data_IF_231874430979
#
_entry.id   IF_231874430979
#
_cell.length_a   1.000
_cell.length_b   1.000
_cell.length_c   1.000
_cell.angle_alpha   90.00
_cell.angle_beta   90.00
_cell.angle_gamma   90.00
#
_symmetry.space_group_name_H-M   'P 1'
#
loop_
_entity.id
_entity.type
_entity.pdbx_description
1 polymer ?
#
# COMPACT_ATOMS: atom_id res chain seq x y z
N UNK A 1 -11.46 49.70 -62.41
CA UNK A 1 -10.96 48.45 -61.78
C UNK A 1 -10.79 47.78 -60.06
N UNK A 2 -12.26 47.41 -59.48
CA UNK A 2 -11.84 46.76 -58.11
C UNK A 2 -10.82 45.99 -57.43
N UNK A 3 -9.71 46.06 -56.64
CA UNK A 3 -8.54 45.13 -56.31
C UNK A 3 -9.72 44.67 -55.09
N UNK A 4 -9.46 43.02 -55.12
CA UNK A 4 -10.02 42.13 -53.88
C UNK A 4 -8.63 41.85 -52.83
N UNK A 5 -8.33 42.58 -52.08
CA UNK A 5 -7.79 42.14 -51.04
C UNK A 5 -8.04 40.63 -50.52
N UNK A 6 -6.85 39.38 -50.57
CA UNK A 6 -7.40 38.42 -50.14
C UNK A 6 -6.50 38.32 -48.86
N UNK A 7 -7.24 38.09 -48.11
CA UNK A 7 -6.24 37.84 -46.30
C UNK A 7 -6.72 36.19 -46.13
N UNK A 8 -5.19 36.07 -46.11
CA UNK A 8 -5.02 34.24 -46.14
C UNK A 8 -4.54 34.21 -44.26
N UNK A 9 -5.35 33.50 -43.50
CA UNK A 9 -4.92 33.48 -42.55
C UNK A 9 -4.57 32.11 -41.77
N UNK A 10 -3.71 31.80 -41.60
CA UNK A 10 -3.00 30.56 -41.22
C UNK A 10 -2.91 30.35 -39.87
N UNK A 11 -4.00 28.97 -39.45
CA UNK A 11 -4.26 29.25 -38.18
C UNK A 11 -3.84 27.98 -38.05
N UNK A 12 -1.90 28.38 -36.97
CA UNK A 12 -1.31 27.67 -36.18
C UNK A 12 -1.92 26.52 -34.96
N UNK A 13 -2.75 25.43 -35.28
CA UNK A 13 -3.24 24.36 -33.93
C UNK A 13 -2.08 23.86 -33.52
N UNK A 14 -1.64 24.47 -32.48
CA UNK A 14 -0.86 23.68 -31.61
C UNK A 14 -1.49 22.70 -30.96
N UNK A 15 -1.22 21.29 -31.44
CA UNK A 15 -2.01 20.09 -30.11
C UNK A 15 -0.77 20.21 -29.04
N UNK A 16 -1.32 20.34 -27.83
CA UNK A 16 -0.38 20.09 -26.75
C UNK A 16 -0.90 18.93 -26.37
N UNK A 17 0.24 18.17 -26.84
CA UNK A 17 0.03 16.28 -26.58
C UNK A 17 0.45 16.27 -24.95
N UNK A 18 -1.04 16.22 -24.29
CA UNK A 18 -0.92 16.03 -23.12
C UNK A 18 -0.91 14.81 -22.66
N UNK A 19 0.53 14.39 -21.79
CA UNK A 19 0.77 13.53 -21.57
C UNK A 19 -0.07 12.88 -20.24
N UNK A 20 -0.51 11.37 -20.79
CA UNK A 20 -1.39 10.80 -20.32
C UNK A 20 -0.92 10.65 -18.67
N UNK A 21 -1.81 10.40 -17.99
CA UNK A 21 -1.56 9.87 -16.50
C UNK A 21 -1.41 8.98 -16.30
N UNK A 22 -0.08 8.53 -15.51
CA UNK A 22 0.72 6.94 -14.95
C UNK A 22 2.09 7.25 -16.32
N UNK A 23 2.16 8.07 -16.76
CA UNK A 23 3.21 7.81 -18.16
C UNK A 23 4.13 8.42 -17.34
N UNK A 24 4.75 9.04 -16.56
CA UNK A 24 6.10 9.97 -16.15
C UNK A 24 5.82 10.45 -14.23
N UNK A 25 6.73 10.79 -13.83
CA UNK A 25 6.42 11.00 -11.78
C UNK A 25 6.17 12.70 -12.53
N UNK A 26 6.01 13.30 -13.95
CA UNK A 26 5.39 14.84 -13.50
C UNK A 26 3.81 14.21 -14.13
N UNK A 27 3.33 13.46 -14.51
CA UNK A 27 2.01 12.81 -14.77
C UNK A 27 1.99 12.00 -14.19
N UNK A 28 1.33 11.11 -12.56
CA UNK A 28 1.32 9.94 -12.45
C UNK A 28 0.09 9.85 -12.30
N UNK A 29 -0.23 8.43 -11.48
CA UNK A 29 -1.59 8.23 -10.87
C UNK A 29 -1.25 8.37 -9.65
N UNK A 30 -2.28 9.62 -8.83
CA UNK A 30 -2.06 9.93 -7.79
C UNK A 30 -3.25 8.65 -6.46
N UNK A 31 -2.67 8.05 -5.81
CA UNK A 31 -2.46 7.33 -4.84
C UNK A 31 -3.24 8.34 -3.12
N UNK A 32 -4.35 8.43 -3.04
CA UNK A 32 -4.24 9.44 -2.13
C UNK A 32 -4.74 8.91 -0.72
N UNK A 33 -5.05 7.51 -1.10
CA UNK A 33 -5.19 6.97 0.68
C UNK A 33 -5.00 5.06 0.32
N UNK A 34 -4.56 4.84 1.45
CA UNK A 34 -4.90 3.62 1.49
C UNK A 34 -5.71 2.44 1.81
N UNK A 35 -6.14 1.45 1.80
CA UNK A 35 -5.70 0.74 0.60
C UNK A 35 -6.15 1.12 -0.81
N UNK A 36 -5.45 1.19 -1.49
CA UNK A 36 -5.92 1.72 -2.86
C UNK A 36 -5.65 0.10 -3.80
N UNK A 37 -6.92 -0.22 -4.65
CA UNK A 37 -6.25 -1.41 -5.81
C UNK A 37 -7.01 -0.69 -7.37
N UNK A 38 -6.33 -0.69 -8.25
CA UNK A 38 -7.34 -0.76 -9.80
C UNK A 38 -6.86 -2.10 -10.21
N UNK A 39 -7.76 -2.12 -11.60
CA UNK A 39 -7.53 -3.31 -12.45
C UNK A 39 -7.72 -2.97 -13.99
N UNK A 40 -7.29 -3.98 -14.72
CA UNK A 40 -7.39 -3.63 -16.06
C UNK A 40 -6.58 -2.56 -16.48
N UNK A 41 -5.19 -2.21 -15.96
CA UNK A 41 -4.01 -1.10 -16.60
C UNK A 41 -3.17 -1.87 -17.27
N UNK A 42 -2.28 -0.89 -18.08
CA UNK A 42 -1.17 -1.86 -19.26
C UNK A 42 -0.17 -0.66 -18.90
N UNK A 43 1.27 -1.21 -19.07
CA UNK A 43 1.93 -0.48 -19.48
C UNK A 43 2.63 0.36 -21.01
N UNK A 44 1.07 -0.68 -21.85
CA UNK A 44 1.00 -0.32 -23.25
C UNK A 44 1.01 0.49 -23.40
N UNK A 45 1.90 1.76 -24.53
CA UNK A 45 1.61 2.86 -24.67
C UNK A 45 1.96 3.99 -23.68
N UNK A 46 2.55 4.04 -22.77
CA UNK A 46 2.97 4.73 -21.74
C UNK A 46 4.25 5.24 -22.07
N UNK A 47 4.54 4.65 -22.92
CA UNK A 47 6.13 5.27 -22.98
C UNK A 47 7.36 3.75 -22.28
N UNK A 48 8.70 3.93 -22.66
CA UNK A 48 10.09 3.73 -22.18
C UNK A 48 10.07 5.25 -21.32
N UNK A 49 10.19 5.68 -19.99
CA UNK A 49 10.92 6.51 -19.69
C UNK A 49 12.06 6.19 -18.94
N UNK A 50 11.76 5.57 -17.99
CA UNK A 50 12.63 5.01 -17.39
C UNK A 50 13.41 3.59 -17.68
N UNK A 51 14.56 3.36 -17.26
CA UNK A 51 15.95 2.16 -17.58
C UNK A 51 16.57 1.79 -16.73
N UNK A 52 17.33 0.37 -17.42
CA UNK A 52 18.80 0.53 -16.66
C UNK A 52 19.12 1.10 -15.87
N UNK A 53 19.65 2.16 -16.14
CA UNK A 53 20.77 3.54 -15.97
C UNK A 53 20.36 4.13 -14.93
N UNK A 54 19.14 4.29 -14.69
CA UNK A 54 18.30 5.02 -13.79
C UNK A 54 18.18 4.45 -12.40
N UNK A 55 17.16 4.78 -11.04
CA UNK A 55 17.58 4.89 -9.70
C UNK A 55 16.74 3.25 -10.06
N UNK A 56 17.41 2.28 -8.96
CA UNK A 56 17.27 0.86 -8.87
C UNK A 56 18.04 0.11 -10.12
N UNK A 57 18.49 0.82 -10.90
CA UNK A 57 19.69 -0.17 -11.45
C UNK A 57 19.13 -1.20 -12.27
N UNK A 58 17.79 -1.71 -12.41
CA UNK A 58 17.07 -2.86 -13.03
C UNK A 58 16.71 -3.22 -14.71
N UNK A 59 17.52 -4.18 -15.21
CA UNK A 59 16.71 -4.40 -16.13
C UNK A 59 15.34 -4.66 -16.24
N UNK A 60 14.60 -4.75 -15.14
CA UNK A 60 12.95 -4.84 -15.16
C UNK A 60 12.56 -3.67 -15.89
N UNK A 61 13.34 -2.50 -15.76
CA UNK A 61 13.27 -0.75 -16.04
C UNK A 61 12.98 -1.09 -17.41
N UNK A 62 13.47 -1.89 -18.20
CA UNK A 62 13.81 -1.26 -19.88
C UNK A 62 12.76 -1.63 -21.10
N UNK A 63 11.39 -1.92 -20.56
CA UNK A 63 10.03 -2.13 -20.75
C UNK A 63 9.30 -0.54 -20.85
N UNK A 64 7.98 -0.21 -21.07
CA UNK A 64 7.53 0.50 -20.86
C UNK A 64 7.10 0.76 -19.26
N UNK A 65 6.61 1.82 -19.17
CA UNK A 65 6.64 2.29 -17.71
C UNK A 65 4.97 2.72 -17.73
N UNK A 66 4.84 2.12 -16.07
CA UNK A 66 3.30 3.11 -15.65
C UNK A 66 3.84 3.38 -14.14
N UNK A 67 3.56 4.83 -13.95
CA UNK A 67 3.85 5.58 -12.76
C UNK A 67 2.95 5.84 -11.93
N UNK A 68 2.74 5.07 -10.28
CA UNK A 68 2.25 6.23 -9.98
C UNK A 68 2.82 6.63 -8.29
N UNK A 69 2.09 7.86 -7.88
CA UNK A 69 2.72 8.97 -6.65
C UNK A 69 2.15 8.51 -5.39
N UNK A 70 2.63 8.35 -4.12
CA UNK A 70 2.11 7.78 -3.04
C UNK A 70 2.72 9.18 -2.00
N UNK A 71 2.14 9.72 -0.80
CA UNK A 71 2.43 10.43 0.09
C UNK A 71 1.92 10.10 1.24
N UNK A 72 2.51 9.51 2.64
CA UNK A 72 1.86 8.53 3.47
C UNK A 72 1.72 10.00 4.21
N UNK A 73 0.90 10.36 5.17
CA UNK A 73 0.93 11.21 6.18
C UNK A 73 1.62 10.88 7.69
N UNK A 74 2.29 10.13 7.71
CA UNK A 74 2.54 9.28 9.00
C UNK A 74 3.62 8.29 8.55
N UNK A 75 4.60 7.87 9.10
CA UNK A 75 5.59 6.38 8.93
C UNK A 75 4.63 5.57 8.92
N UNK A 76 4.67 4.96 7.89
CA UNK A 76 4.04 3.51 7.82
C UNK A 76 4.97 2.42 6.85
N UNK A 77 5.14 0.89 7.15
CA UNK A 77 4.91 -0.14 6.05
C UNK A 77 4.10 -0.27 5.09
N UNK A 78 4.71 -0.36 3.52
CA UNK A 78 3.10 -0.24 2.88
C UNK A 78 3.46 -2.06 1.92
N UNK A 79 2.95 -2.56 1.66
CA UNK A 79 2.97 -3.72 0.53
C UNK A 79 2.47 -3.34 -1.30
N UNK A 80 3.05 -3.72 -1.71
CA UNK A 80 2.80 -3.34 -3.08
C UNK A 80 2.61 -4.87 -3.75
N UNK A 81 1.15 -5.17 -4.85
CA UNK A 81 1.19 -6.31 -5.19
C UNK A 81 0.53 -6.18 -6.21
N UNK A 82 1.41 -6.92 -7.68
CA UNK A 82 0.58 -6.90 -8.90
C UNK A 82 -0.32 -7.92 -9.07
N UNK A 83 -0.88 -8.39 -9.58
CA UNK A 83 -1.46 -9.68 -10.46
C UNK A 83 -1.75 -8.96 -11.85
N UNK A 84 -2.25 -10.39 -12.47
CA UNK A 84 -2.51 -10.64 -13.94
C UNK A 84 -1.40 -9.88 -15.01
N UNK A 85 -0.02 -9.47 -14.63
CA UNK A 85 1.28 -9.34 -15.26
C UNK A 85 1.63 -10.65 -16.03
N UNK A 86 1.88 -10.10 -17.59
CA UNK A 86 2.98 -11.18 -17.87
C UNK A 86 4.66 -11.59 -17.39
N UNK A 87 4.99 -12.10 -17.92
CA UNK A 87 6.64 -12.70 -17.35
C UNK A 87 7.54 -11.71 -17.46
N UNK A 88 8.50 -11.69 -16.84
CA UNK A 88 9.60 -10.60 -16.92
C UNK A 88 9.14 -9.05 -16.46
N UNK A 89 7.82 -8.73 -15.44
CA UNK A 89 7.78 -7.83 -14.76
C UNK A 89 8.29 -7.39 -13.61
N UNK A 90 8.78 -6.42 -12.98
CA UNK A 90 9.09 -5.59 -11.74
C UNK A 90 8.44 -4.60 -11.22
N UNK A 91 8.21 -4.20 -10.07
CA UNK A 91 7.25 -3.06 -9.50
C UNK A 91 8.58 -2.71 -8.49
N UNK A 92 8.83 -1.41 -8.95
CA UNK A 92 10.04 -0.33 -7.88
C UNK A 92 9.00 0.62 -7.42
N UNK A 93 9.97 0.99 -5.91
CA UNK A 93 9.19 2.40 -5.11
C UNK A 93 10.69 3.20 -4.99
N UNK A 94 10.36 4.34 -5.28
CA UNK A 94 11.21 5.00 -5.35
C UNK A 94 11.06 6.77 -4.58
N UNK A 95 12.21 6.81 -3.50
CA UNK A 95 11.73 8.66 -2.93
C UNK A 95 11.91 9.76 -3.79
N UNK A 96 11.95 9.75 -4.72
CA UNK A 96 11.77 10.67 -6.47
C UNK A 96 12.10 9.98 -7.25
N UNK A 97 11.76 10.51 -8.58
CA UNK A 97 11.45 9.96 -9.90
C UNK A 97 13.19 9.17 -10.27
N UNK A 98 13.02 8.11 -11.12
CA UNK A 98 14.00 7.35 -11.29
C UNK A 98 15.38 8.17 -12.14
N UNK A 99 14.56 8.81 -13.00
CA UNK A 99 15.76 9.87 -13.64
C UNK A 99 16.47 10.96 -12.75
N UNK A 100 16.12 10.94 -11.51
CA UNK A 100 16.84 12.13 -10.75
C UNK A 100 17.85 11.25 -9.86
N UNK A 101 19.23 11.37 -10.36
CA UNK A 101 20.65 10.89 -9.84
C UNK A 101 20.58 10.82 -8.00
N UNK A 102 19.78 11.71 -7.48
CA UNK A 102 19.47 12.01 -6.02
C UNK A 102 18.40 10.97 -5.37
N UNK A 103 17.51 10.54 -6.12
CA UNK A 103 16.70 9.53 -6.27
C UNK A 103 17.08 8.36 -5.27
N UNK A 104 16.80 7.16 -4.18
CA UNK A 104 16.98 6.27 -4.07
C UNK A 104 15.73 4.61 -4.42
N UNK A 105 16.35 4.00 -4.27
CA UNK A 105 15.43 2.99 -4.24
C UNK A 105 15.07 2.32 -3.21
N UNK A 106 13.53 2.43 -2.54
CA UNK A 106 13.54 2.10 -1.06
C UNK A 106 12.94 0.61 -1.10
N UNK A 107 12.45 0.10 -2.40
CA UNK A 107 12.46 -1.41 -2.44
C UNK A 107 12.24 -1.62 -3.93
N UNK A 108 12.23 -2.67 -3.95
CA UNK A 108 11.90 -3.02 -5.60
C UNK A 108 10.89 -5.45 -5.48
N UNK A 109 10.70 -5.42 -6.28
CA UNK A 109 10.07 -6.99 -6.58
C UNK A 109 10.01 -6.91 -8.57
N UNK A 110 10.67 -8.47 -8.32
CA UNK A 110 10.95 -8.55 -9.92
C UNK A 110 10.22 -10.03 -10.16
N UNK A 111 9.50 -10.64 -10.99
CA UNK A 111 9.23 -11.93 -11.18
C UNK A 111 9.44 -12.28 -12.54
N UNK A 112 10.27 -13.40 -12.31
CA UNK A 112 10.26 -13.91 -14.06
C UNK A 112 9.13 -14.60 -14.44
N UNK A 113 8.11 -14.87 -13.42
CA UNK A 113 6.49 -15.58 -13.62
C UNK A 113 5.93 -14.70 -13.61
N UNK A 114 6.29 -13.22 -13.24
CA UNK A 114 5.24 -12.25 -13.34
C UNK A 114 4.49 -12.12 -11.89
N UNK A 115 3.36 -11.17 -11.43
CA UNK A 115 2.73 -11.12 -10.26
C UNK A 115 3.98 -10.67 -9.44
N UNK A 116 4.79 -9.97 -9.51
CA UNK A 116 5.85 -9.07 -8.33
C UNK A 116 5.03 -8.58 -7.17
N UNK A 117 5.64 -9.15 -6.09
CA UNK A 117 5.00 -8.25 -4.80
C UNK A 117 6.35 -7.99 -3.80
N UNK A 118 6.09 -6.69 -3.57
CA UNK A 118 6.80 -6.03 -2.58
C UNK A 118 5.87 -5.99 -1.06
N UNK A 119 6.27 -6.98 -0.32
CA UNK A 119 5.89 -7.39 0.56
C UNK A 119 6.01 -6.55 1.98
N UNK A 120 6.82 -5.92 2.31
CA UNK A 120 6.88 -4.42 3.07
C UNK A 120 7.78 -3.62 2.65
N UNK A 121 7.61 -2.18 2.51
CA UNK A 121 8.65 -0.67 2.23
C UNK A 121 8.00 0.43 3.60
N UNK A 122 9.41 0.29 4.01
CA UNK A 122 9.15 1.17 5.09
C UNK A 122 9.19 2.66 4.30
N UNK A 123 8.12 3.55 4.58
CA UNK A 123 7.89 4.98 4.26
C UNK A 123 8.04 5.68 4.89
N UNK A 124 8.85 7.25 5.02
CA UNK A 124 8.66 8.27 5.92
C UNK A 124 6.86 8.86 5.50
N UNK A 125 6.55 9.18 6.87
CA UNK A 125 5.51 10.21 6.57
C UNK A 125 5.71 12.23 5.56
N UNK A 126 4.93 12.29 5.32
CA UNK A 126 5.49 13.60 4.55
C UNK A 126 5.91 13.56 3.58
N UNK A 127 7.39 12.35 3.07
CA UNK A 127 7.79 12.44 1.96
C UNK A 127 7.27 11.79 0.70
N UNK A 128 7.53 11.92 -0.77
CA UNK A 128 6.87 12.25 -1.74
C UNK A 128 7.50 10.47 -2.07
N UNK A 129 6.73 9.24 -2.54
CA UNK A 129 7.20 7.95 -3.45
C UNK A 129 6.42 7.89 -4.38
N UNK A 130 7.15 7.11 -5.09
CA UNK A 130 6.89 6.85 -7.01
C UNK A 130 6.81 5.29 -7.00
N UNK A 131 5.98 4.73 -7.51
CA UNK A 131 5.95 3.48 -7.33
C UNK A 131 5.55 2.76 -9.21
N UNK A 132 6.69 2.17 -9.63
CA UNK A 132 7.11 1.77 -11.07
C UNK A 132 7.11 0.75 -11.11
N UNK A 133 5.90 0.42 -12.35
CA UNK A 133 5.50 -0.72 -12.87
C UNK A 133 6.06 -1.34 -14.88
N UNK A 134 6.92 -1.44 -14.27
CA UNK A 134 7.61 -2.20 -16.08
C UNK A 134 8.21 -3.41 -16.00
N UNK A 135 9.01 -3.92 -17.13
CA UNK A 135 9.05 -4.91 -17.70
C UNK A 135 10.78 -4.84 -17.92
N UNK A 136 11.36 -6.19 -17.86
CA UNK A 136 12.88 -6.70 -18.58
C UNK A 136 12.50 -6.66 -20.10
N UNK A 137 12.46 -5.65 -20.93
CA UNK A 137 12.02 -6.00 -22.38
C UNK A 137 13.64 -6.53 -23.02
N UNK A 138 13.53 -7.67 -23.77
CA UNK A 138 14.30 -8.53 -24.16
C UNK A 138 14.05 -8.57 -25.88
N UNK A 139 15.05 -7.28 -26.33
CA UNK A 139 15.06 -7.21 -27.65
C UNK A 139 13.18 -7.33 -28.20
N UNK A 140 12.71 -5.94 -27.68
CA UNK A 140 11.16 -5.64 -27.64
C UNK A 140 10.60 -6.84 -27.68
N UNK A 141 10.48 -8.49 -27.16
CA UNK A 141 9.72 -9.48 -26.67
C UNK A 141 8.87 -9.00 -25.53
N UNK A 142 9.24 -8.31 -24.69
CA UNK A 142 8.31 -8.34 -23.52
C UNK A 142 7.97 -6.53 -23.58
N UNK A 143 8.08 -5.77 -23.84
CA UNK A 143 7.86 -4.24 -24.00
C UNK A 143 6.88 -3.90 -23.26
N UNK A 144 6.05 -4.48 -22.86
CA UNK A 144 4.67 -3.70 -21.99
C UNK A 144 4.02 -5.21 -20.93
N UNK A 145 3.13 -4.44 -20.01
CA UNK A 145 2.32 -5.79 -19.44
C UNK A 145 1.33 -5.42 -19.00
N UNK A 146 0.06 -6.06 -19.36
CA UNK A 146 -0.90 -5.67 -18.04
C UNK A 146 -0.84 -6.08 -16.89
N UNK A 147 -1.82 -5.39 -15.91
CA UNK A 147 -1.76 -5.42 -14.61
C UNK A 147 -3.53 -5.27 -13.56
N UNK A 148 -2.99 -5.49 -12.46
CA UNK A 148 -3.77 -4.71 -11.28
C UNK A 148 -3.16 -4.77 -10.35
N UNK A 149 -3.31 -3.47 -9.24
CA UNK A 149 -2.29 -3.28 -8.11
C UNK A 149 -3.17 -3.32 -7.30
N UNK A 150 -2.25 -3.94 -5.96
CA UNK A 150 -2.81 -3.61 -4.70
C UNK A 150 -1.66 -2.81 -3.99
N UNK A 151 -2.35 -1.64 -3.25
CA UNK A 151 -1.33 -0.87 -2.36
C UNK A 151 -2.04 -0.68 -1.11
N UNK A 152 -1.14 -1.52 0.06
CA UNK A 152 -2.07 -1.87 1.64
C UNK A 152 -1.10 -1.45 2.20
N UNK A 153 -1.25 -0.89 3.79
CA UNK A 153 -0.52 -0.65 4.60
C UNK A 153 0.00 -1.91 5.60
N UNK A 154 1.44 -2.59 5.62
CA UNK A 154 1.84 -3.42 6.72
C UNK A 154 1.67 -2.76 7.95
N UNK A 155 0.96 -3.36 9.13
CA UNK A 155 1.10 -3.20 10.18
C UNK A 155 1.78 -4.34 11.11
N UNK A 156 3.30 -3.88 11.35
CA UNK A 156 4.01 -5.05 11.92
C UNK A 156 3.79 -5.69 13.39
N UNK A 157 2.90 -4.65 14.10
CA UNK A 157 2.34 -5.28 15.26
C UNK A 157 0.96 -4.90 15.34
N UNK A 158 0.11 -5.70 14.79
CA UNK A 158 -1.54 -5.25 14.87
C UNK A 158 -2.07 -6.51 15.55
N UNK A 159 -2.61 -6.07 17.08
CA UNK A 159 -3.63 -6.62 17.43
C UNK A 159 -4.75 -6.49 17.38
N UNK A 160 -5.43 -7.71 17.57
CA UNK A 160 -7.09 -7.99 16.97
C UNK A 160 -7.60 -8.76 18.27
N UNK A 161 -8.70 -7.71 18.71
CA UNK A 161 -9.24 -9.05 19.89
C UNK A 161 -10.43 -9.42 19.00
N UNK A 162 -10.53 -10.80 18.85
CA UNK A 162 -10.93 -12.01 18.14
C UNK A 162 -11.78 -11.99 18.22
N UNK A 163 -12.01 -12.62 19.97
CA UNK A 163 -13.14 -12.73 20.47
C UNK A 163 -13.27 -12.75 22.33
N UNK A 164 -14.74 -12.31 22.55
CA UNK A 164 -14.85 -12.28 23.73
C UNK A 164 -15.24 -13.48 24.46
N UNK A 165 -14.75 -14.56 25.22
CA UNK A 165 -14.92 -15.89 25.53
C UNK A 165 -15.75 -15.91 27.00
N UNK A 166 -15.08 -14.89 28.10
CA UNK A 166 -16.12 -14.31 29.28
C UNK A 166 -16.16 -12.83 28.91
N UNK A 167 -17.59 -12.51 29.76
CA UNK A 167 -18.56 -12.98 30.17
C UNK A 167 -19.31 -14.12 29.35
N UNK A 168 -20.33 -15.04 30.34
CA UNK A 168 -21.04 -15.37 28.81
C UNK A 168 -22.71 -15.49 29.18
N UNK A 169 -23.42 -15.80 28.79
CA UNK A 169 -25.31 -15.73 29.47
C UNK A 169 -25.26 -16.66 30.43
N UNK A 170 -25.51 -16.18 32.02
CA UNK A 170 -26.47 -17.04 32.19
C UNK A 170 -27.02 -16.12 33.89
N UNK A 171 -28.13 -16.75 34.14
CA UNK A 171 -29.21 -16.24 35.22
C UNK A 171 -28.54 -16.14 36.74
N UNK A 172 -27.12 -16.31 36.76
CA UNK A 172 -26.41 -16.02 38.34
C UNK A 172 -25.25 -14.67 37.96
N UNK A 173 -25.28 -14.28 37.23
CA UNK A 173 -24.11 -13.17 37.55
C UNK A 173 -23.62 -13.35 38.41
N UNK A 174 -22.47 -12.53 38.86
CA UNK A 174 -21.82 -12.31 39.87
C UNK A 174 -21.10 -10.55 39.66
N UNK A 175 -21.30 -10.04 41.28
CA UNK A 175 -20.34 -8.53 41.38
C UNK A 175 -18.35 -9.25 40.63
N UNK A 176 -18.43 -10.07 40.27
CA UNK A 176 -17.08 -10.32 40.45
C UNK A 176 -16.93 -10.90 38.50
N UNK A 177 -17.56 -10.23 37.65
CA UNK A 177 -17.39 -11.77 36.80
C UNK A 177 -16.07 -11.73 35.43
N UNK A 178 -15.68 -12.80 35.50
CA UNK A 178 -14.58 -12.82 34.35
C UNK A 178 -14.68 -12.53 33.07
N UNK A 179 -13.75 -11.58 32.88
CA UNK A 179 -13.89 -11.01 31.95
C UNK A 179 -12.50 -11.32 30.84
N UNK A 180 -12.87 -12.18 29.44
CA UNK A 180 -11.48 -13.02 28.94
C UNK A 180 -12.03 -12.94 27.69
N UNK A 181 -10.69 -12.61 26.71
CA UNK A 181 -10.74 -12.05 25.49
C UNK A 181 -9.51 -13.06 25.00
N UNK A 182 -9.55 -13.16 23.91
CA UNK A 182 -8.58 -13.91 22.67
C UNK A 182 -8.41 -12.63 22.13
N UNK A 183 -7.21 -12.88 21.87
CA UNK A 183 -6.38 -11.77 20.92
C UNK A 183 -5.10 -12.41 19.77
N UNK A 184 -5.46 -11.79 18.95
CA UNK A 184 -4.55 -12.61 17.67
C UNK A 184 -3.72 -11.10 17.01
N UNK A 185 -2.18 -12.02 16.88
CA UNK A 185 -1.51 -11.05 16.81
C UNK A 185 -1.61 -11.22 14.52
N UNK A 186 -2.16 -10.67 13.93
CA UNK A 186 -2.59 -10.59 12.47
C UNK A 186 -1.17 -9.43 11.94
N UNK A 187 -0.19 -8.93 12.89
CA UNK A 187 0.85 -8.47 12.26
C UNK A 187 2.08 -9.38 11.65
N UNK A 188 3.25 -9.14 11.46
CA UNK A 188 4.62 -9.59 11.04
C UNK A 188 5.71 -9.92 12.02
N UNK A 189 5.56 -9.21 13.02
CA UNK A 189 6.46 -9.31 14.60
C UNK A 189 5.64 -9.48 15.67
N UNK A 190 6.39 -10.44 16.45
CA UNK A 190 6.19 -10.63 17.37
C UNK A 190 5.40 -9.43 18.58
N UNK A 191 4.77 -9.26 19.13
CA UNK A 191 3.97 -8.78 20.35
C UNK A 191 4.24 -8.99 21.22
N UNK A 192 5.23 -8.36 22.16
CA UNK A 192 5.37 -8.32 23.45
C UNK A 192 4.31 -7.93 24.53
N UNK A 193 3.90 -6.81 24.30
CA UNK A 193 3.51 -5.69 25.11
C UNK A 193 2.40 -4.82 24.44
N UNK A 194 0.68 -4.74 25.15
CA UNK A 194 -0.05 -3.83 24.40
C UNK A 194 -0.87 -3.23 25.32
N UNK A 195 -1.72 -2.46 24.94
CA UNK A 195 -3.09 -2.17 26.04
C UNK A 195 -4.02 -2.77 25.63
N UNK A 196 -4.56 -3.47 26.43
CA UNK A 196 -6.30 -3.86 26.29
C UNK A 196 -7.36 -3.44 27.21
N UNK A 197 -8.60 -3.44 26.91
CA UNK A 197 -9.68 -2.63 27.49
C UNK A 197 -10.53 -3.35 27.78
N UNK A 198 -11.50 -3.17 28.39
CA UNK A 198 -13.50 -3.39 28.26
C UNK A 198 -14.18 -2.48 29.07
N UNK A 199 -15.27 -2.05 28.21
CA UNK A 199 -16.31 -1.33 28.68
C UNK A 199 -17.86 -2.19 29.03
N UNK A 200 -18.36 -1.50 30.25
CA UNK A 200 -19.31 -1.96 30.70
C UNK A 200 -20.80 -1.10 30.37
N UNK A 201 -21.57 -0.84 29.52
CA UNK A 201 -22.56 0.06 29.85
C UNK A 201 -22.15 1.50 29.82
N UNK A 202 -20.97 1.74 28.66
CA UNK A 202 -20.35 3.05 28.47
C UNK A 202 -20.22 3.14 29.20
N UNK A 203 -19.61 3.02 30.52
CA UNK A 203 -18.67 3.39 31.62
C UNK A 203 -17.01 3.53 31.01
N UNK A 204 -16.18 4.38 31.98
CA UNK A 204 -15.24 4.31 31.68
C UNK A 204 -14.44 3.24 31.38
N UNK A 205 -13.25 3.00 30.20
CA UNK A 205 -12.88 1.53 30.22
C UNK A 205 -12.10 1.45 31.09
N UNK A 206 -12.16 -0.01 31.56
CA UNK A 206 -10.88 -0.68 32.25
C UNK A 206 -10.01 -1.00 31.50
N UNK A 207 -8.33 -0.09 31.39
CA UNK A 207 -7.33 -0.54 30.80
C UNK A 207 -6.28 -1.04 31.08
N UNK A 208 -5.89 -2.18 30.42
CA UNK A 208 -4.78 -3.11 31.41
C UNK A 208 -3.60 -2.77 30.30
N UNK A 209 -2.18 -3.00 31.12
CA UNK A 209 -1.29 -3.58 29.70
C UNK A 209 -0.87 -4.74 29.94
N UNK A 210 -1.05 -5.58 28.85
CA UNK A 210 -0.98 -7.02 29.29
C UNK A 210 0.31 -6.98 28.04
N UNK A 211 1.49 -7.69 29.07
CA UNK A 211 2.74 -8.38 29.14
C UNK A 211 2.68 -9.79 28.23
N UNK A 212 2.11 -9.85 27.16
CA UNK A 212 2.10 -11.37 26.67
C UNK A 212 2.85 -11.23 25.19
N UNK A 213 3.31 -12.76 25.06
CA UNK A 213 4.04 -12.45 23.65
C UNK A 213 3.20 -13.59 22.49
N UNK A 214 2.75 -12.59 21.75
CA UNK A 214 2.44 -13.68 20.82
C UNK A 214 3.48 -12.99 19.64
N UNK A 215 3.63 -14.33 18.77
CA UNK A 215 4.08 -14.85 17.90
C UNK A 215 3.48 -14.34 16.45
N UNK A 216 3.66 -14.09 15.44
CA UNK A 216 2.76 -13.60 13.89
C UNK A 216 1.65 -14.90 13.85
N UNK A 217 0.31 -14.41 13.14
CA UNK A 217 -0.48 -15.48 13.29
C UNK A 217 -0.95 -16.18 14.34
N UNK A 218 -0.23 -16.30 15.40
CA UNK A 218 -1.25 -16.92 17.04
C UNK A 218 -2.11 -16.16 17.56
N UNK A 219 -2.73 -16.98 18.31
CA UNK A 219 -3.71 -16.10 19.45
C UNK A 219 -2.97 -16.89 20.92
N UNK A 220 -3.24 -15.96 21.81
CA UNK A 220 -3.48 -16.18 23.47
C UNK A 220 -5.19 -15.48 23.61
N UNK A 221 -5.00 -15.84 25.44
CA UNK A 221 -5.77 -15.10 26.31
C UNK A 221 -5.77 -13.87 27.33
N UNK A 222 -6.37 -13.37 26.95
CA UNK A 222 -5.75 -12.13 28.50
C UNK A 222 -7.04 -12.18 29.69
N UNK A 223 -6.31 -12.47 31.08
CA UNK A 223 -7.55 -12.41 31.93
C UNK A 223 -7.58 -10.95 32.55
N UNK A 224 -8.75 -10.28 32.70
CA UNK A 224 -8.35 -9.25 33.40
C UNK A 224 -8.46 -9.34 34.84
N UNK A 225 -7.94 -8.30 35.55
CA UNK A 225 -7.60 -8.32 37.06
C UNK A 225 -8.68 -7.79 37.80
N UNK A 226 -9.19 -6.28 36.92
CA UNK A 226 -10.38 -5.76 37.53
C UNK A 226 -11.74 -6.50 36.83
N UNK A 227 -12.46 -6.79 37.57
CA UNK A 227 -13.55 -7.52 36.91
C UNK A 227 -15.00 -6.69 37.48
N UNK A 228 -15.86 -6.66 36.12
CA UNK A 228 -16.94 -5.87 36.33
C UNK A 228 -18.24 -6.17 37.39
N UNK A 229 -18.83 -5.68 38.47
CA UNK A 229 -20.16 -6.68 38.56
C UNK A 229 -21.17 -6.24 37.23
N UNK A 230 -21.97 -7.60 37.30
CA UNK A 230 -22.78 -7.91 36.35
C UNK A 230 -24.14 -8.65 37.15
N UNK A 231 -24.59 -8.37 37.97
CA UNK A 231 -25.59 -8.34 39.35
C UNK A 231 -26.61 -7.29 38.30
N UNK A 232 -25.96 -6.04 37.95
CA UNK A 232 -27.20 -5.03 37.74
C UNK A 232 -27.39 -4.78 35.93
N UNK A 233 -28.38 -4.62 35.69
CA UNK A 233 -29.04 -4.40 34.16
C UNK A 233 -28.04 -3.11 33.82
#
# INVERSE_FOLDING_TARGET
>A
MKTVLLFVVILFTAAVAMAQTGSTCANPVIIGALPYSASGLTTAGFGNDYNATHTCNSSYMTGNDFVFRFQPGSNMSVRVALSGTGPFTGVFITDGCPDIPASVCVAEAEATGGNPVIASAALTGGNTYYIIVSTYNISNMFPNTAFSIEVSQVYQKDAAAQMVFQPRTHCDMTPDEAVIFQVKNNGNEIINSMQVGYSVNGQPPVIETCNITIAPGDVTYHHFTQLPDLTTP
#
